data_IF_557345464134
#
_entry.id   IF_557345464134
#
_cell.length_a   1.000
_cell.length_b   1.000
_cell.length_c   1.000
_cell.angle_alpha   90.00
_cell.angle_beta   90.00
_cell.angle_gamma   90.00
#
_symmetry.space_group_name_H-M   'P 1'
#
loop_
_entity.id
_entity.type
_entity.pdbx_description
1 polymer ?
#
# COMPACT_ATOMS: atom_id res chain seq x y z
N UNK A 1 28.53 -35.08 -28.11
CA UNK A 1 28.60 -35.13 -27.17
C UNK A 1 26.94 -34.89 -26.47
N UNK A 2 26.37 -35.65 -26.29
CA UNK A 2 25.05 -35.47 -25.88
C UNK A 2 24.94 -34.97 -24.53
N UNK A 3 24.57 -33.79 -23.93
CA UNK A 3 24.48 -33.71 -22.71
C UNK A 3 22.64 -34.20 -22.52
N UNK A 4 22.88 -35.20 -21.25
CA UNK A 4 22.37 -36.19 -21.29
C UNK A 4 20.69 -34.84 -20.59
N UNK A 5 19.45 -35.46 -21.03
CA UNK A 5 18.21 -34.65 -20.36
C UNK A 5 17.95 -35.26 -19.33
N UNK A 6 18.11 -36.24 -18.40
CA UNK A 6 17.96 -36.31 -17.25
C UNK A 6 18.71 -35.00 -16.43
N UNK A 7 19.92 -34.93 -16.47
CA UNK A 7 20.26 -33.85 -16.01
C UNK A 7 19.48 -32.53 -15.82
N UNK A 8 18.88 -31.92 -16.89
CA UNK A 8 18.55 -30.43 -16.91
C UNK A 8 17.12 -31.10 -16.21
N UNK A 9 16.29 -32.02 -16.07
CA UNK A 9 15.19 -32.23 -15.45
C UNK A 9 15.54 -32.33 -13.86
N UNK A 10 16.72 -32.70 -13.71
CA UNK A 10 16.98 -32.90 -11.80
C UNK A 10 17.20 -32.02 -11.39
N UNK A 11 17.62 -30.60 -12.56
CA UNK A 11 18.35 -29.43 -11.77
C UNK A 11 16.96 -28.65 -11.65
N UNK A 12 16.24 -28.84 -12.57
CA UNK A 12 14.56 -28.30 -12.48
C UNK A 12 13.90 -28.46 -11.48
N UNK A 13 13.82 -29.80 -11.40
CA UNK A 13 13.42 -30.28 -9.93
C UNK A 13 14.05 -29.75 -8.55
N UNK A 14 15.05 -29.91 -8.34
CA UNK A 14 15.70 -29.59 -7.23
C UNK A 14 15.61 -27.66 -7.17
N UNK A 15 15.57 -26.86 -8.25
CA UNK A 15 15.29 -25.35 -8.29
C UNK A 15 14.59 -24.91 -7.42
N UNK A 16 12.92 -26.19 -7.98
CA UNK A 16 11.99 -26.18 -8.13
C UNK A 16 11.32 -26.15 -6.37
N UNK A 17 12.31 -27.28 -5.94
CA UNK A 17 11.72 -27.78 -4.68
C UNK A 17 12.92 -26.89 -3.59
N UNK A 18 13.99 -26.10 -3.83
CA UNK A 18 14.46 -25.06 -3.24
C UNK A 18 13.47 -23.93 -3.20
N UNK A 19 12.74 -23.61 -4.12
CA UNK A 19 11.93 -22.48 -4.39
C UNK A 19 10.73 -22.37 -3.76
N UNK A 20 10.17 -23.79 -3.51
CA UNK A 20 9.01 -24.30 -2.50
C UNK A 20 9.53 -24.75 -1.16
N UNK A 21 10.60 -25.14 -0.98
CA UNK A 21 10.94 -24.85 0.56
C UNK A 21 11.53 -23.22 1.18
N UNK A 22 12.18 -22.36 0.16
CA UNK A 22 11.88 -20.83 0.83
C UNK A 22 10.42 -20.36 0.86
N UNK A 23 9.83 -20.62 -0.18
CA UNK A 23 8.61 -20.32 0.38
C UNK A 23 7.76 -21.13 1.30
N UNK A 24 7.86 -21.84 2.10
CA UNK A 24 7.39 -22.22 3.17
C UNK A 24 8.30 -22.33 4.20
N UNK A 25 9.33 -21.72 4.27
CA UNK A 25 10.06 -21.32 5.63
C UNK A 25 10.05 -19.92 5.60
N UNK A 26 9.29 -19.29 4.76
CA UNK A 26 8.73 -17.53 4.69
C UNK A 26 7.79 -17.54 5.46
N UNK A 27 7.03 -19.01 5.27
CA UNK A 27 5.73 -19.01 5.68
C UNK A 27 5.83 -19.31 7.54
N UNK A 28 6.50 -20.04 7.91
CA UNK A 28 6.71 -20.57 9.02
C UNK A 28 7.63 -19.02 10.14
N UNK A 29 8.22 -19.01 8.73
CA UNK A 29 8.62 -17.50 9.87
C UNK A 29 7.93 -16.35 9.71
N UNK A 30 7.02 -16.11 8.58
CA UNK A 30 6.18 -15.06 9.11
C UNK A 30 5.52 -15.40 10.57
N UNK A 31 5.08 -16.77 10.61
CA UNK A 31 3.81 -16.57 11.69
C UNK A 31 5.25 -16.65 13.27
N UNK A 32 6.20 -16.68 12.71
CA UNK A 32 6.34 -16.86 14.44
C UNK A 32 7.06 -15.53 14.57
N UNK A 33 7.50 -14.78 13.51
CA UNK A 33 7.53 -13.32 13.41
C UNK A 33 7.05 -12.10 13.69
N UNK A 34 5.53 -13.00 13.02
CA UNK A 34 4.29 -11.98 13.29
C UNK A 34 3.71 -12.05 14.80
N UNK A 35 4.09 -12.97 15.69
CA UNK A 35 3.91 -12.77 17.33
C UNK A 35 5.36 -12.08 18.00
N UNK A 36 6.11 -11.99 17.51
CA UNK A 36 7.43 -11.64 18.56
C UNK A 36 8.17 -10.35 18.13
N UNK A 37 7.95 -9.70 16.92
CA UNK A 37 8.67 -8.89 16.53
C UNK A 37 7.77 -7.33 16.38
N UNK A 38 6.75 -7.10 16.01
CA UNK A 38 6.47 -5.78 15.27
C UNK A 38 5.78 -4.90 16.48
N UNK A 39 7.04 -3.98 16.67
CA UNK A 39 6.85 -2.70 17.25
C UNK A 39 5.38 -1.82 16.80
N UNK A 40 4.51 -2.55 16.37
CA UNK A 40 3.84 -0.88 15.78
C UNK A 40 3.04 -0.04 16.36
N UNK A 41 4.19 0.65 17.90
CA UNK A 41 4.06 1.66 18.81
C UNK A 41 3.87 2.56 18.15
N UNK A 42 5.02 2.95 17.18
CA UNK A 42 4.60 4.12 16.14
C UNK A 42 3.46 4.12 15.73
N UNK A 43 2.86 3.26 14.91
CA UNK A 43 1.94 3.25 13.91
C UNK A 43 0.82 3.45 14.74
N UNK A 44 0.47 3.22 16.19
CA UNK A 44 -0.53 3.05 17.09
C UNK A 44 -0.65 4.38 17.42
N UNK A 45 0.31 4.79 17.74
CA UNK A 45 0.23 6.33 18.40
C UNK A 45 -0.22 7.37 16.53
N UNK A 46 -0.01 7.08 15.38
CA UNK A 46 -0.40 7.93 14.43
C UNK A 46 -1.83 7.43 14.29
N UNK A 47 -1.89 6.54 14.50
CA UNK A 47 -3.54 5.89 14.39
C UNK A 47 -4.09 6.33 15.73
N UNK A 48 -4.44 6.65 16.46
CA UNK A 48 -4.59 7.00 17.76
C UNK A 48 -5.45 8.60 17.75
N UNK A 49 -3.77 9.08 16.81
CA UNK A 49 -3.82 11.12 16.71
C UNK A 49 -4.49 11.22 15.34
N UNK A 50 -4.51 10.63 14.47
CA UNK A 50 -5.64 10.37 13.16
C UNK A 50 -6.81 10.72 14.03
N UNK A 51 -7.22 9.29 14.66
CA UNK A 51 -8.57 8.84 14.56
C UNK A 51 -8.73 10.09 15.62
N UNK A 52 -8.66 10.66 16.41
CA UNK A 52 -9.41 11.65 17.28
C UNK A 52 -8.76 13.13 16.82
N UNK A 53 -8.42 13.40 15.73
CA UNK A 53 -7.98 14.53 15.03
C UNK A 53 -9.21 14.64 14.12
N UNK A 54 -9.39 14.02 13.13
CA UNK A 54 -10.02 14.05 12.33
C UNK A 54 -11.37 13.67 12.27
N UNK A 55 -12.47 14.41 12.28
CA UNK A 55 -13.65 14.56 12.10
C UNK A 55 -14.45 13.45 11.16
N UNK A 56 -15.89 12.59 11.72
CA UNK A 56 -16.28 12.63 10.50
C UNK A 56 -17.01 13.38 9.76
N UNK A 57 -17.13 14.53 9.97
CA UNK A 57 -16.75 15.35 8.65
C UNK A 57 -16.13 15.56 7.69
N UNK A 58 -14.82 15.70 8.26
CA UNK A 58 -13.17 15.79 7.37
C UNK A 58 -13.42 14.58 6.73
N UNK A 59 -13.30 13.30 7.27
CA UNK A 59 -13.24 12.39 6.14
C UNK A 59 -14.34 12.08 5.40
N UNK A 60 -15.53 12.20 5.30
CA UNK A 60 -16.89 12.66 4.57
C UNK A 60 -15.96 13.52 3.20
N UNK A 61 -15.91 14.47 3.55
CA UNK A 61 -15.34 16.10 2.56
C UNK A 61 -14.39 15.23 2.26
N UNK A 62 -13.46 14.79 2.56
CA UNK A 62 -12.20 14.17 1.76
C UNK A 62 -12.63 13.02 1.20
N UNK A 63 -13.37 12.25 1.09
CA UNK A 63 -13.92 10.71 0.25
C UNK A 63 -15.04 11.73 -0.27
N UNK A 64 -15.67 12.39 -0.27
CA UNK A 64 -16.22 13.60 -1.51
C UNK A 64 -15.28 14.09 -2.73
N UNK A 65 -14.90 14.66 -2.26
CA UNK A 65 -13.65 15.36 -2.69
C UNK A 65 -12.54 14.42 -3.47
N UNK A 66 -12.40 13.68 -2.81
CA UNK A 66 -11.48 12.38 -4.11
C UNK A 66 -12.31 11.38 -4.85
N UNK A 67 -13.63 11.60 -4.82
CA UNK A 67 -14.59 10.78 -5.52
C UNK A 67 -14.56 11.84 -6.90
N UNK A 68 -14.46 13.40 -6.32
CA UNK A 68 -15.31 14.10 -7.66
C UNK A 68 -13.73 13.97 -8.46
N UNK A 69 -12.89 14.34 -7.52
CA UNK A 69 -11.30 14.50 -8.53
C UNK A 69 -11.31 13.20 -9.64
N UNK A 70 -11.54 11.82 -9.17
CA UNK A 70 -11.41 10.36 -9.37
C UNK A 70 -12.52 10.17 -10.93
N UNK A 71 -13.74 11.18 -10.65
CA UNK A 71 -14.57 11.25 -11.63
C UNK A 71 -14.86 12.19 -12.70
N UNK A 72 -13.82 13.60 -12.40
CA UNK A 72 -13.35 14.09 -13.60
C UNK A 72 -12.02 13.93 -14.31
N UNK A 73 -11.39 13.84 -13.14
CA UNK A 73 -10.11 13.13 -14.32
C UNK A 73 -10.00 12.12 -15.16
N UNK A 74 -10.43 12.22 -15.92
CA UNK A 74 -10.08 10.78 -17.30
C UNK A 74 -9.46 11.38 -18.31
N UNK A 75 -9.39 10.63 -19.18
CA UNK A 75 -8.40 10.44 -20.15
C UNK A 75 -6.83 10.31 -20.08
N UNK A 76 -5.92 10.41 -21.82
CA UNK A 76 -4.95 10.41 -20.96
C UNK A 76 -3.92 11.29 -20.38
N UNK A 77 -3.02 10.45 -19.57
CA UNK A 77 -2.49 11.93 -18.47
C UNK A 77 -2.85 11.44 -17.23
N UNK A 78 -4.54 11.64 -17.25
CA UNK A 78 -5.36 12.05 -16.02
C UNK A 78 -4.95 11.04 -15.26
N UNK A 79 -4.54 10.12 -15.13
CA UNK A 79 -4.13 8.92 -13.88
C UNK A 79 -3.06 9.58 -12.85
N UNK A 80 -1.99 10.63 -13.74
CA UNK A 80 -0.60 11.15 -13.23
C UNK A 80 -1.55 12.12 -12.16
N UNK A 81 -2.76 13.22 -12.89
CA UNK A 81 -3.02 14.47 -12.58
C UNK A 81 -3.61 14.16 -11.41
N UNK A 82 -5.03 13.27 -11.47
CA UNK A 82 -5.43 12.92 -9.99
C UNK A 82 -5.13 12.52 -9.26
N UNK A 83 -3.99 12.00 -9.21
CA UNK A 83 -3.17 11.32 -8.19
C UNK A 83 -2.62 12.28 -7.47
N UNK A 84 -1.95 13.41 -8.16
CA UNK A 84 -1.54 14.66 -7.62
C UNK A 84 -2.60 15.25 -7.07
N UNK A 85 -3.58 15.52 -7.81
CA UNK A 85 -4.49 16.60 -7.04
C UNK A 85 -4.93 15.65 -5.91
N UNK A 86 -5.17 14.58 -6.05
CA UNK A 86 -5.88 13.86 -4.30
C UNK A 86 -4.63 14.14 -3.37
N UNK A 87 -3.15 13.67 -3.50
CA UNK A 87 -2.21 14.31 -2.69
C UNK A 87 -2.11 15.64 -2.45
N UNK A 88 -2.28 16.13 -3.28
CA UNK A 88 -2.29 17.97 -2.69
C UNK A 88 -3.40 18.20 -1.73
N UNK A 89 -4.97 17.57 -1.89
CA UNK A 89 -6.10 17.96 -0.93
C UNK A 89 -5.63 16.74 0.34
N UNK A 90 -4.63 15.40 0.52
CA UNK A 90 -4.63 14.69 2.01
C UNK A 90 -3.69 15.71 2.74
N UNK A 91 -2.24 15.85 1.82
CA UNK A 91 -1.61 16.92 2.45
C UNK A 91 -2.01 18.32 3.02
N UNK A 92 -2.95 18.94 2.07
CA UNK A 92 -3.80 19.97 2.83
C UNK A 92 -5.13 19.91 3.94
N UNK A 93 -4.99 18.53 3.82
CA UNK A 93 -6.13 18.37 5.23
C UNK A 93 -5.38 18.27 5.89
N UNK A 94 -3.99 17.51 6.16
CA UNK A 94 -3.02 16.99 7.23
C UNK A 94 -2.00 18.27 7.82
N UNK A 95 -1.98 19.33 6.79
CA UNK A 95 -1.58 20.45 7.43
C UNK A 95 -2.65 21.21 8.56
N UNK A 96 -3.82 21.65 7.61
CA UNK A 96 -4.99 21.83 8.57
C UNK A 96 -5.62 21.84 9.84
N UNK A 97 -5.35 20.46 9.90
CA UNK A 97 -5.89 19.44 10.93
C UNK A 97 -4.99 19.43 12.12
N UNK A 98 -3.94 18.81 11.38
CA UNK A 98 -3.03 17.61 12.55
C UNK A 98 -1.45 18.98 12.95
N UNK A 99 -1.83 19.17 14.27
CA UNK A 99 -0.97 19.98 14.31
C UNK A 99 0.46 19.28 14.52
N UNK A 100 0.72 17.86 14.40
CA UNK A 100 1.70 17.02 14.67
C UNK A 100 2.25 16.93 13.42
N UNK A 101 1.73 17.33 12.02
CA UNK A 101 1.95 17.21 10.55
C UNK A 101 3.26 17.86 10.55
N UNK A 102 3.85 17.35 9.74
CA UNK A 102 4.85 18.32 9.16
C UNK A 102 5.45 17.55 7.14
N UNK A 103 5.74 18.12 5.94
CA UNK A 103 6.16 17.73 5.03
C UNK A 103 8.03 17.47 5.30
N UNK A 104 8.18 16.35 5.13
CA UNK A 104 9.28 15.91 4.94
C UNK A 104 10.05 14.47 3.91
N UNK A 105 10.87 14.76 3.65
CA UNK A 105 11.06 14.58 2.21
C UNK A 105 12.31 13.78 2.04
N UNK A 106 12.63 12.73 2.91
CA UNK A 106 14.00 12.01 3.21
C UNK A 106 14.02 10.49 2.81
N UNK A 107 14.60 10.11 1.93
CA UNK A 107 14.30 8.88 1.28
C UNK A 107 13.16 8.49 0.58
N UNK A 108 12.38 7.57 1.19
CA UNK A 108 11.32 7.29 0.83
C UNK A 108 9.64 8.09 1.68
N UNK A 109 9.93 9.01 2.56
CA UNK A 109 9.10 9.79 3.11
C UNK A 109 8.39 10.75 2.43
N UNK A 110 7.26 11.40 2.39
CA UNK A 110 6.62 11.82 1.98
C UNK A 110 6.28 13.26 3.10
N UNK A 111 5.83 12.39 4.22
CA UNK A 111 5.60 13.53 5.55
C UNK A 111 6.35 12.81 7.14
N UNK A 112 5.95 13.48 7.90
CA UNK A 112 6.32 13.16 9.55
C UNK A 112 4.33 13.33 10.00
N UNK A 113 3.93 12.63 10.47
CA UNK A 113 3.08 12.51 11.89
C UNK A 113 3.48 12.17 13.14
N UNK A 114 3.51 12.99 14.43
CA UNK A 114 3.64 12.64 15.23
C UNK A 114 5.81 12.19 15.22
N UNK A 115 5.87 13.05 14.42
CA UNK A 115 7.62 12.80 14.45
C UNK A 115 7.57 11.70 13.73
N UNK A 116 6.98 10.50 13.48
CA UNK A 116 7.06 9.03 12.36
C UNK A 116 7.24 9.38 11.38
N UNK A 117 8.19 9.21 10.31
CA UNK A 117 8.24 9.42 8.82
C UNK A 117 6.88 8.52 8.12
N UNK A 118 6.66 9.00 7.19
CA UNK A 118 5.53 7.85 5.98
C UNK A 118 5.89 8.83 5.05
N UNK A 119 5.80 7.44 3.90
CA UNK A 119 5.34 7.21 2.74
C UNK A 119 3.90 7.13 2.41
N UNK A 120 3.53 8.47 1.84
CA UNK A 120 2.05 8.39 1.40
C UNK A 120 1.78 7.49 -0.46
N UNK A 121 0.96 7.08 0.04
CA UNK A 121 0.42 6.19 -1.35
C UNK A 121 -0.95 6.43 -1.11
N UNK A 122 -1.07 6.26 -2.72
CA UNK A 122 -3.00 5.96 -3.06
C UNK A 122 -3.26 5.27 -3.85
N UNK A 123 -3.91 4.46 -3.47
CA UNK A 123 -5.02 3.50 -4.44
C UNK A 123 -6.25 3.73 -4.62
N UNK A 124 -6.81 2.79 -5.76
CA UNK A 124 -8.63 3.68 -5.70
C UNK A 124 -8.76 1.90 -6.22
N UNK A 125 -9.08 0.86 -4.83
CA UNK A 125 -9.17 -0.64 -5.23
C UNK A 125 -8.73 -1.66 -5.46
N UNK A 126 -8.47 -2.48 -6.45
CA UNK A 126 -7.31 -3.07 -6.87
C UNK A 126 -6.21 -2.39 -7.58
N UNK A 127 -5.24 -2.28 -6.96
CA UNK A 127 -4.39 -2.00 -7.96
C UNK A 127 -2.90 -2.14 -7.34
N UNK A 128 -2.04 -2.03 -8.19
CA UNK A 128 -0.04 -1.94 -7.54
C UNK A 128 0.02 -1.08 -6.88
N UNK A 129 1.26 -0.27 -6.75
CA UNK A 129 2.05 0.82 -6.03
C UNK A 129 3.66 0.69 -6.47
N UNK A 130 3.99 1.86 -7.07
CA UNK A 130 5.17 2.16 -7.10
C UNK A 130 6.01 2.89 -5.75
N UNK A 131 6.80 2.08 -5.64
CA UNK A 131 7.81 2.70 -4.67
C UNK A 131 8.33 4.04 -5.41
N UNK A 132 9.21 3.54 -6.27
CA UNK A 132 9.93 4.73 -6.46
C UNK A 132 9.48 4.52 -8.35
N UNK A 133 9.27 6.19 -9.03
CA UNK A 133 8.77 6.12 -9.95
C UNK A 133 10.16 6.71 -11.54
N UNK A 134 11.05 6.12 -11.06
CA UNK A 134 12.40 6.07 -11.68
C UNK A 134 12.81 4.54 -11.68
N UNK A 135 13.30 4.26 -13.50
CA UNK A 135 14.23 3.36 -13.72
C UNK A 135 15.24 3.54 -13.94
N UNK A 136 15.76 5.08 -13.79
CA UNK A 136 17.26 6.01 -13.67
C UNK A 136 18.60 5.07 -13.08
N UNK A 137 19.44 4.54 -14.01
CA UNK A 137 20.41 4.51 -12.89
C UNK A 137 20.70 5.02 -11.61
N UNK A 138 20.72 4.72 -10.68
CA UNK A 138 21.01 5.64 -9.77
C UNK A 138 22.41 4.57 -9.49
N UNK A 139 23.76 5.54 -9.17
CA UNK A 139 25.04 5.14 -8.92
C UNK A 139 24.92 4.84 -7.30
N UNK A 140 23.41 4.74 -6.61
CA UNK A 140 23.32 4.16 -5.61
C UNK A 140 22.34 3.57 -5.13
N UNK A 141 22.26 2.04 -4.55
CA UNK A 141 21.37 1.20 -4.65
C UNK A 141 21.21 1.59 -3.56
N UNK A 142 19.27 2.66 -3.70
CA UNK A 142 18.65 2.53 -2.53
C UNK A 142 18.02 1.38 -1.94
N UNK A 143 18.11 1.58 -0.58
CA UNK A 143 17.42 0.72 0.80
C UNK A 143 15.66 1.36 0.33
N UNK A 144 14.97 0.17 -0.03
CA UNK A 144 13.40 0.19 -0.06
C UNK A 144 12.71 -0.43 1.27
N UNK A 145 11.18 -0.11 1.34
CA UNK A 145 10.85 0.12 2.70
C UNK A 145 11.74 0.74 4.05
N UNK A 146 12.28 1.86 3.34
CA UNK A 146 13.28 2.69 4.73
C UNK A 146 12.04 3.47 5.88
N UNK A 147 10.49 3.27 5.06
CA UNK A 147 9.93 4.58 6.09
C UNK A 147 8.72 4.00 6.17
N UNK A 148 7.97 4.10 6.95
CA UNK A 148 6.29 3.12 7.55
C UNK A 148 5.46 3.91 6.10
N UNK A 149 4.68 3.15 5.89
CA UNK A 149 3.42 3.65 4.45
C UNK A 149 1.73 4.09 4.87
N UNK A 150 1.39 4.98 4.74
CA UNK A 150 0.15 5.37 4.61
C UNK A 150 -0.36 5.21 3.64
N UNK A 151 -1.55 4.28 3.07
CA UNK A 151 -2.20 3.63 1.85
C UNK A 151 -3.96 4.57 2.22
N UNK A 152 -3.61 5.43 1.30
CA UNK A 152 -5.37 5.78 1.00
C UNK A 152 -6.25 5.01 0.31
N UNK A 153 -6.98 4.07 0.38
CA UNK A 153 -7.82 3.45 -0.49
C UNK A 153 -8.98 4.28 -0.67
N UNK A 154 -9.54 4.61 -1.78
CA UNK A 154 -10.64 5.28 -2.44
C UNK A 154 -11.79 4.44 -2.73
N UNK A 155 -11.98 3.20 -2.39
CA UNK A 155 -12.83 2.40 -3.10
C UNK A 155 -12.83 0.86 -2.30
N UNK A 156 -14.09 0.93 -2.07
CA UNK A 156 -14.40 -0.11 -1.04
C UNK A 156 -14.82 -1.31 -2.16
N UNK A 157 -14.29 -2.95 -1.90
CA UNK A 157 -14.73 -3.85 -2.76
C UNK A 157 -13.74 -5.14 -2.70
N UNK A 158 -14.47 -6.10 -3.48
CA UNK A 158 -13.89 -7.47 -3.49
C UNK A 158 -12.71 -7.23 -4.44
N UNK A 159 -11.55 -7.70 -4.36
CA UNK A 159 -10.44 -7.53 -5.10
C UNK A 159 -10.10 -8.75 -6.20
N UNK A 160 -11.01 -10.18 -5.78
CA UNK A 160 -10.69 -11.12 -6.55
C UNK A 160 -12.00 -11.74 -6.20
N UNK A 161 -13.06 -12.51 -7.21
CA UNK A 161 -14.62 -13.13 -7.10
C UNK A 161 -14.14 -14.69 -6.90
N UNK A 162 -12.75 -15.22 -7.17
CA UNK A 162 -12.29 -16.67 -6.88
C UNK A 162 -11.13 -16.29 -6.13
N UNK A 163 -10.66 -17.46 -5.11
CA UNK A 163 -9.60 -17.14 -4.76
C UNK A 163 -8.45 -17.92 -5.33
N UNK A 164 -7.46 -16.96 -5.49
CA UNK A 164 -6.50 -17.55 -6.18
C UNK A 164 -6.03 -19.35 -6.17
N UNK A 165 -5.92 -19.75 -7.20
CA UNK A 165 -5.67 -21.18 -6.76
C UNK A 165 -4.74 -21.67 -6.51
N UNK A 166 -4.85 -22.26 -5.37
CA UNK A 166 -3.69 -23.01 -4.59
C UNK A 166 -2.23 -22.29 -4.77
N UNK A 167 -1.41 -21.68 -4.17
CA UNK A 167 -0.14 -21.62 -4.04
C UNK A 167 0.00 -22.85 -3.41
N UNK A 168 1.17 -23.73 -2.86
CA UNK A 168 1.52 -24.23 -2.11
C UNK A 168 1.82 -24.45 -0.75
N UNK A 169 1.78 -23.09 -0.24
CA UNK A 169 1.76 -22.67 1.03
C UNK A 169 0.70 -23.11 1.76
N UNK A 170 1.48 -23.31 2.97
CA UNK A 170 0.53 -24.05 4.14
C UNK A 170 -0.33 -23.02 4.82
N UNK A 171 -0.69 -21.93 4.34
CA UNK A 171 -1.48 -20.55 4.82
C UNK A 171 -2.67 -20.11 3.65
N UNK A 172 -3.89 -20.40 4.47
CA UNK A 172 -5.05 -20.08 3.30
C UNK A 172 -5.14 -18.53 4.19
N UNK A 173 -4.52 -17.87 2.74
CA UNK A 173 -5.04 -16.15 2.76
C UNK A 173 -6.17 -16.48 1.82
N UNK A 174 -7.56 -16.10 2.49
CA UNK A 174 -8.16 -15.27 1.62
C UNK A 174 -8.11 -14.01 0.86
N UNK A 175 -8.20 -14.07 -0.83
CA UNK A 175 -8.41 -13.36 -1.38
C UNK A 175 -9.52 -12.50 -1.50
N UNK A 176 -10.67 -13.13 -1.21
CA UNK A 176 -12.34 -12.46 -1.35
C UNK A 176 -12.77 -12.01 -0.58
N UNK A 177 -12.43 -11.89 0.44
CA UNK A 177 -12.31 -10.37 1.45
C UNK A 177 -13.07 -9.26 0.86
N UNK A 178 -13.48 -8.47 1.14
CA UNK A 178 -13.92 -7.05 0.77
C UNK A 178 -13.17 -5.94 1.83
N UNK A 179 -12.32 -5.30 0.69
CA UNK A 179 -11.49 -4.23 1.38
C UNK A 179 -11.94 -3.19 1.67
N UNK A 180 -12.38 -2.37 2.98
CA UNK A 180 -12.70 -1.36 2.91
C UNK A 180 -12.26 0.45 2.25
N UNK A 181 -12.80 0.98 2.10
CA UNK A 181 -12.59 2.01 1.93
C UNK A 181 -11.86 3.27 3.18
N UNK A 182 -10.67 3.21 3.17
CA UNK A 182 -10.31 3.72 4.38
C UNK A 182 -8.49 4.28 4.41
N UNK A 183 -8.05 4.87 5.13
CA UNK A 183 -6.30 5.27 5.55
C UNK A 183 -6.03 3.79 6.16
N UNK A 184 -4.87 3.79 5.46
CA UNK A 184 -3.97 2.75 5.79
C UNK A 184 -2.64 2.78 6.63
N UNK A 185 -2.67 2.47 7.77
CA UNK A 185 -1.18 2.51 8.24
C UNK A 185 -0.33 1.41 8.18
N UNK A 186 0.91 0.97 7.47
CA UNK A 186 1.78 -0.48 7.35
C UNK A 186 2.96 -0.19 8.08
N UNK A 187 3.44 -1.04 8.62
CA UNK A 187 4.37 -1.01 9.06
C UNK A 187 6.00 -1.35 7.82
N UNK A 188 7.10 -0.78 8.13
CA UNK A 188 7.58 -0.53 7.15
C UNK A 188 8.97 -1.73 7.19
N UNK A 189 8.78 -2.72 8.47
CA UNK A 189 9.64 -3.50 8.61
C UNK A 189 8.93 -4.89 7.79
N UNK A 190 7.45 -5.39 8.53
CA UNK A 190 6.78 -6.06 7.28
C UNK A 190 6.68 -6.06 6.64
N UNK A 191 7.21 -4.88 5.27
CA UNK A 191 6.97 -4.63 3.97
C UNK A 191 8.87 -5.56 3.76
N UNK A 192 9.69 -4.96 4.27
CA UNK A 192 11.10 -5.65 3.93
C UNK A 192 10.91 -6.65 4.16
N UNK A 193 10.36 -7.96 5.27
CA UNK A 193 10.31 -8.93 5.50
C UNK A 193 9.68 -9.96 4.50
N UNK A 194 8.47 -9.22 3.70
CA UNK A 194 7.41 -10.02 2.97
C UNK A 194 6.32 -9.83 1.88
N UNK A 195 7.44 -8.52 1.50
CA UNK A 195 6.72 -7.80 0.25
C UNK A 195 7.81 -8.08 -0.95
N UNK A 196 7.33 -8.58 -1.86
CA UNK A 196 8.73 -9.15 -3.32
C UNK A 196 8.04 -7.74 -3.95
N UNK A 197 9.08 -7.01 -4.85
CA UNK A 197 8.88 -5.92 -5.56
C UNK A 197 8.95 -6.70 -7.13
N UNK A 198 8.24 -6.66 -8.01
CA UNK A 198 8.25 -6.72 -8.95
C UNK A 198 8.55 -5.05 -10.18
N UNK A 199 9.22 -5.56 -11.55
CA UNK A 199 9.56 -4.13 -12.63
C UNK A 199 8.27 -4.45 -13.37
N UNK A 200 7.75 -3.17 -14.12
CA UNK A 200 7.24 -3.36 -15.51
C UNK A 200 7.98 -2.00 -15.91
N UNK A 201 7.39 -1.41 -17.38
CA UNK A 201 8.29 -0.75 -18.10
C UNK A 201 8.30 0.78 -17.94
N UNK A 202 7.91 0.62 -16.34
CA UNK A 202 8.21 2.40 -15.51
C UNK A 202 8.53 2.62 -14.59
N UNK A 203 8.88 1.45 -13.65
CA UNK A 203 9.92 1.19 -12.27
C UNK A 203 10.24 -0.53 -12.03
N UNK A 204 11.53 -0.63 -11.16
CA UNK A 204 11.36 -1.62 -10.74
C UNK A 204 11.19 -1.93 -9.26
N UNK A 205 10.34 -1.28 -8.54
CA UNK A 205 10.10 -1.36 -7.78
C UNK A 205 8.41 -1.12 -7.68
N UNK A 206 7.65 -1.88 -7.89
CA UNK A 206 6.36 -2.47 -7.70
C UNK A 206 5.94 -3.01 -7.15
N UNK A 207 5.27 -2.59 -6.18
CA UNK A 207 4.50 -3.80 -5.51
C UNK A 207 3.20 -4.75 -6.02
N UNK A 208 3.34 -5.61 -6.20
CA UNK A 208 2.02 -6.00 -7.10
C UNK A 208 0.88 -6.09 -6.25
N UNK A 209 -0.32 -6.28 -7.01
CA UNK A 209 -1.57 -6.05 -5.97
C UNK A 209 -2.08 -6.89 -4.82
N UNK A 210 -1.40 -7.86 -5.26
CA UNK A 210 -1.82 -9.53 -4.31
C UNK A 210 -0.82 -8.95 -3.00
N UNK A 211 0.66 -8.20 -3.22
CA UNK A 211 1.24 -7.97 -1.92
C UNK A 211 0.45 -6.43 -1.63
N UNK A 212 -0.16 -5.68 -2.55
CA UNK A 212 -0.84 -4.22 -1.89
C UNK A 212 -2.33 -4.89 -0.83
N UNK A 213 -2.56 -6.22 -1.05
CA UNK A 213 -3.93 -6.59 -0.52
C UNK A 213 -3.53 -7.16 0.95
N UNK A 214 -2.45 -8.11 0.84
CA UNK A 214 -2.20 -8.64 2.23
C UNK A 214 -1.34 -7.16 3.31
N UNK A 215 -0.97 -5.87 2.56
CA UNK A 215 -0.46 -5.01 3.11
C UNK A 215 -1.88 -4.48 4.18
N UNK A 216 -2.88 -4.37 3.33
CA UNK A 216 -4.20 -4.09 3.69
C UNK A 216 -5.08 -4.75 4.68
N UNK A 217 -5.26 -6.29 4.41
CA UNK A 217 -5.46 -7.00 5.54
C UNK A 217 -4.57 -6.81 6.63
N UNK A 218 -3.16 -6.56 6.84
CA UNK A 218 -2.79 -7.02 7.95
C UNK A 218 -3.48 -5.42 9.00
N UNK A 219 -3.23 -4.30 7.74
CA UNK A 219 -3.62 -3.06 8.84
C UNK A 219 -5.09 -3.05 9.54
N UNK A 220 -5.85 -3.74 8.95
CA UNK A 220 -7.08 -3.83 9.32
C UNK A 220 -7.02 -5.15 10.58
N UNK A 221 -6.24 -6.28 10.51
CA UNK A 221 -6.39 -7.01 11.19
C UNK A 221 -5.58 -6.49 12.63
N UNK A 222 -4.79 -5.50 12.43
CA UNK A 222 -4.01 -4.90 13.75
C UNK A 222 -5.19 -3.46 14.04
N UNK A 223 -6.05 -3.69 13.68
CA UNK A 223 -6.29 -2.18 13.74
C UNK A 223 -6.03 -0.92 13.42
N UNK A 224 -5.31 -0.46 12.36
CA UNK A 224 -4.51 0.04 11.88
C UNK A 224 -5.32 0.59 10.56
N UNK A 225 -6.57 0.65 10.18
CA UNK A 225 -7.14 1.06 9.55
C UNK A 225 -7.75 2.12 10.00
N UNK A 226 -8.36 3.56 9.35
CA UNK A 226 -9.29 4.65 9.70
C UNK A 226 -10.37 4.56 8.58
N UNK A 227 -11.61 3.93 8.63
CA UNK A 227 -12.69 3.82 7.39
C UNK A 227 -13.06 5.04 6.77
N UNK A 228 -13.17 5.13 5.84
CA UNK A 228 -13.87 6.35 4.62
C UNK A 228 -14.91 6.23 4.22
N UNK A 229 -15.83 7.45 5.00
CA UNK A 229 -17.41 7.04 4.90
C UNK A 229 -17.21 6.97 3.34
N UNK A 230 -18.69 6.70 2.70
CA UNK A 230 -19.15 6.25 1.57
C UNK A 230 -19.35 7.54 1.02
N UNK A 231 -18.94 8.11 -0.10
CA UNK A 231 -18.70 9.09 -0.89
C UNK A 231 -20.57 9.53 -0.87
N UNK A 232 -20.87 10.77 -0.85
CA UNK A 232 -21.99 11.13 -0.95
C UNK A 232 -22.44 11.51 -2.67
N UNK A 233 -23.05 10.72 -3.32
CA UNK A 233 -22.75 11.03 -4.93
C UNK A 233 -23.41 12.16 -5.48
N UNK A 234 -24.40 12.77 -4.80
CA UNK A 234 -25.12 13.86 -5.17
C UNK A 234 -24.50 15.77 -4.72
N UNK A 235 -23.35 15.45 -4.47
CA UNK A 235 -22.56 16.83 -4.02
C UNK A 235 -21.98 16.73 -5.46
N UNK A 236 -22.03 17.88 -5.63
CA UNK A 236 -21.14 18.31 -7.08
C UNK A 236 -20.23 19.48 -6.48
N UNK A 237 -19.00 18.91 -6.09
CA UNK A 237 -17.71 19.47 -5.84
C UNK A 237 -16.98 20.01 -7.10
N UNK A 238 -16.89 21.42 -7.03
CA UNK A 238 -15.74 22.00 -7.63
C UNK A 238 -14.46 22.38 -7.86
N UNK A 239 -13.88 21.53 -8.45
CA UNK A 239 -12.32 21.48 -8.53
C UNK A 239 -11.40 22.35 -8.31
N UNK A 240 -11.87 23.70 -9.14
CA UNK A 240 -11.79 24.91 -8.80
C UNK A 240 -11.58 25.59 -7.01
N UNK A 241 -12.07 24.94 -6.05
CA UNK A 241 -12.94 25.65 -4.70
C UNK A 241 -12.23 24.40 -3.80
N UNK A 242 -11.36 23.73 -4.27
CA UNK A 242 -10.40 22.28 -3.69
C UNK A 242 -9.72 23.25 -2.89
N UNK A 243 -8.80 24.03 -3.20
CA UNK A 243 -7.78 24.42 -2.38
C UNK A 243 -7.90 26.16 -2.46
N UNK A 244 -8.72 26.94 -2.49
CA UNK A 244 -9.29 27.90 -2.17
C UNK A 244 -9.87 28.19 -0.38
#
# INVERSE_FOLDING_TARGET
MSINTGDKEIGKLVENKIKMLLQQSSAILLQKWWRRRTNTKELRIIHNYLSNSLSKEDLQDLSNKCHSITKHCKGDGAGLSGGTLIDMLLCKLFETKLSLYSDYHDGESDMKICGVPLSQKKINGKSSIALDWSKNETKTTREHFSSNILIINLKTGVWWVKNLVKTKSNKKISYNDEIPSGIYLIDKQFCKYFIELSCNNKTNTLIDHQFVYIMLKRSISQKLCIDLPTPNKDLKFNILNAFS
#
